data_IF_136994490612
#
_entry.id   IF_136994490612
#
_cell.length_a   1.000
_cell.length_b   1.000
_cell.length_c   1.000
_cell.angle_alpha   90.00
_cell.angle_beta   90.00
_cell.angle_gamma   90.00
#
_symmetry.space_group_name_H-M   'P 1'
#
loop_
_entity.id
_entity.type
_entity.pdbx_description
1 polymer ?
#
# COMPACT_ATOMS: atom_id res chain seq x y z
N UNK A 1 -3.05 4.49 4.83
CA UNK A 1 -3.76 3.53 4.36
C UNK A 1 -2.46 2.52 3.89
N UNK A 2 -3.23 1.31 3.65
CA UNK A 2 -2.31 0.31 2.80
C UNK A 2 -2.82 0.24 1.43
N UNK A 3 -2.42 0.07 0.26
CA UNK A 3 -2.79 -0.54 -1.09
C UNK A 3 -1.67 -0.99 -1.86
N UNK A 4 -2.58 -1.53 -3.25
CA UNK A 4 -1.26 -2.05 -4.02
C UNK A 4 -1.47 -1.09 -5.55
N UNK A 5 -0.31 -1.52 -6.63
CA UNK A 5 -0.20 -0.91 -7.55
C UNK A 5 -0.91 -1.53 -8.36
N UNK A 6 -2.22 -1.97 -8.08
CA UNK A 6 -3.17 -2.44 -9.62
C UNK A 6 -3.97 -1.75 -9.44
N UNK A 7 -4.75 -1.82 -11.05
CA UNK A 7 -6.21 -0.79 -10.86
C UNK A 7 -7.02 -0.59 -9.97
N UNK A 8 -7.40 -1.85 -9.71
CA UNK A 8 -8.21 -2.55 -8.37
C UNK A 8 -7.88 -1.05 -6.81
N UNK A 9 -6.71 -1.77 -6.75
CA UNK A 9 -6.17 -0.94 -5.64
C UNK A 9 -5.70 0.51 -5.95
N UNK A 10 -5.55 1.03 -7.33
CA UNK A 10 -5.36 2.34 -7.32
C UNK A 10 -7.07 3.15 -7.05
N UNK A 11 -7.68 2.46 -7.80
CA UNK A 11 -9.36 3.00 -7.54
C UNK A 11 -9.86 3.13 -6.09
N UNK A 12 -9.36 1.85 -5.19
CA UNK A 12 -9.84 1.77 -3.71
C UNK A 12 -9.11 2.88 -3.02
N UNK A 13 -7.72 3.06 -3.65
CA UNK A 13 -7.15 4.27 -2.92
C UNK A 13 -7.24 5.49 -3.25
N UNK A 14 -8.12 6.44 -4.64
CA UNK A 14 -8.84 7.20 -4.27
C UNK A 14 -10.21 7.55 -4.03
N UNK A 15 -11.09 6.61 -3.82
CA UNK A 15 -12.35 6.18 -2.84
C UNK A 15 -11.76 6.86 -1.55
N UNK A 16 -10.97 5.54 -0.89
CA UNK A 16 -10.67 6.28 0.56
C UNK A 16 -9.81 7.37 1.06
N UNK A 17 -9.12 8.25 0.24
CA UNK A 17 -8.07 9.30 0.27
C UNK A 17 -9.50 10.29 0.44
N UNK A 18 -10.22 10.43 -0.59
CA UNK A 18 -11.17 11.38 -0.78
C UNK A 18 -12.21 11.41 0.54
N UNK A 19 -12.31 9.90 0.50
CA UNK A 19 -13.18 10.00 2.52
C UNK A 19 -12.41 10.55 3.31
N UNK A 20 -10.91 10.45 3.60
CA UNK A 20 -10.40 10.78 4.63
C UNK A 20 -9.94 12.54 4.59
N UNK A 21 -9.99 13.12 3.47
CA UNK A 21 -10.24 14.57 3.26
C UNK A 21 -11.26 14.86 3.52
N UNK A 22 -12.64 14.31 3.29
CA UNK A 22 -13.97 14.90 3.54
C UNK A 22 -13.56 14.75 5.13
N UNK A 23 -13.54 14.24 5.85
CA UNK A 23 -13.33 14.00 7.35
C UNK A 23 -12.12 14.52 8.15
N UNK A 24 -11.11 15.01 7.72
CA UNK A 24 -10.08 16.43 7.96
C UNK A 24 -8.94 15.13 8.69
N UNK A 25 -8.97 13.74 7.72
CA UNK A 25 -8.19 12.61 8.82
C UNK A 25 -7.11 12.82 8.18
N UNK A 26 -5.69 13.45 8.75
CA UNK A 26 -4.13 13.09 8.04
C UNK A 26 -3.65 12.01 7.95
N UNK A 27 -3.36 10.99 6.83
CA UNK A 27 -2.94 9.85 6.50
C UNK A 27 -1.54 9.82 5.59
N UNK A 28 -1.26 8.52 5.41
CA UNK A 28 -0.01 8.60 4.66
C UNK A 28 -0.37 7.16 4.07
N UNK A 29 0.61 7.03 3.03
CA UNK A 29 0.33 5.55 2.48
C UNK A 29 1.52 4.65 2.54
N UNK A 30 0.85 3.50 2.83
CA UNK A 30 2.07 2.53 2.78
C UNK A 30 1.88 1.50 1.33
N UNK A 31 2.69 1.40 0.37
CA UNK A 31 2.99 0.74 -0.96
C UNK A 31 2.95 -0.60 -0.70
N UNK A 32 1.85 -1.40 -0.77
CA UNK A 32 1.99 -2.90 -0.23
C UNK A 32 2.33 -3.87 -2.03
N UNK A 33 3.18 -5.03 -2.18
CA UNK A 33 3.43 -5.31 -3.55
C UNK A 33 3.80 -4.43 -4.37
N UNK A 34 4.82 -3.40 -3.90
CA UNK A 34 5.25 -2.25 -4.69
C UNK A 34 5.96 -2.56 -6.35
N UNK A 35 6.10 -3.79 -6.54
CA UNK A 35 6.67 -4.40 -7.80
C UNK A 35 6.24 -4.95 -8.84
N UNK A 36 5.25 -5.70 -8.09
CA UNK A 36 4.07 -6.22 -8.74
C UNK A 36 2.74 -5.44 -9.88
N UNK A 37 2.88 -4.46 -10.05
CA UNK A 37 2.19 -3.41 -11.01
C UNK A 37 2.71 -2.18 -11.28
N UNK A 38 2.22 -1.27 -11.80
CA UNK A 38 2.70 0.19 -12.36
C UNK A 38 2.43 1.06 -10.85
N UNK A 39 3.33 1.27 -10.12
CA UNK A 39 3.50 2.36 -9.16
C UNK A 39 3.63 3.50 -9.36
N UNK A 40 3.65 4.48 -10.62
CA UNK A 40 3.32 5.58 -10.73
C UNK A 40 2.02 5.81 -11.14
N UNK A 41 0.75 4.53 -11.23
CA UNK A 41 -0.27 5.10 -10.48
C UNK A 41 -0.80 6.01 -9.27
N UNK A 42 -0.25 5.05 -8.34
CA UNK A 42 -0.37 4.90 -6.75
C UNK A 42 0.03 6.13 -6.39
N UNK A 43 1.69 6.60 -6.97
CA UNK A 43 2.16 8.13 -7.00
C UNK A 43 1.52 9.26 -7.55
N UNK A 44 0.86 9.20 -8.93
CA UNK A 44 0.02 10.54 -9.05
C UNK A 44 -1.30 10.50 -8.16
N UNK A 45 -1.78 9.59 -7.94
CA UNK A 45 -2.99 9.31 -6.96
C UNK A 45 -2.45 10.40 -5.56
N UNK A 46 -1.29 10.03 -4.78
CA UNK A 46 -0.45 10.40 -4.01
C UNK A 46 -0.15 11.86 -4.12
N UNK A 47 -0.09 12.10 -4.88
CA UNK A 47 0.65 13.87 -5.24
C UNK A 47 -0.97 14.77 -5.49
N UNK A 48 -1.91 14.01 -6.04
CA UNK A 48 -3.10 14.57 -6.62
C UNK A 48 -4.24 15.20 -4.70
N UNK A 49 -3.72 13.92 -3.94
CA UNK A 49 -4.38 14.13 -2.64
C UNK A 49 -3.24 15.02 -1.46
N UNK A 50 -1.92 15.16 -1.73
CA UNK A 50 -1.07 15.87 -1.51
C UNK A 50 -0.59 14.83 -0.02
N UNK A 51 -0.76 13.32 -0.13
CA UNK A 51 -0.16 12.59 0.79
C UNK A 51 1.00 11.45 0.43
N UNK A 52 2.09 11.42 1.40
CA UNK A 52 3.34 11.10 1.45
C UNK A 52 3.05 9.65 1.16
N UNK A 53 3.22 8.85 -0.06
CA UNK A 53 4.26 7.33 0.38
C UNK A 53 5.33 7.10 0.95
N UNK A 54 5.33 6.47 2.64
CA UNK A 54 6.12 6.00 3.29
C UNK A 54 6.82 5.11 3.26
N UNK A 55 6.20 4.01 2.86
CA UNK A 55 6.80 3.00 2.93
C UNK A 55 6.22 2.69 1.76
N UNK A 56 7.30 1.42 0.82
CA UNK A 56 7.08 0.65 -0.18
C UNK A 56 7.90 -0.83 0.21
N UNK A 57 6.68 -1.68 0.13
CA UNK A 57 6.63 -3.45 0.37
C UNK A 57 6.73 -3.99 -0.90
N UNK A 58 8.38 -4.38 -1.61
CA UNK A 58 8.15 -5.43 -2.44
C UNK A 58 7.03 -6.38 -2.36
N UNK A 59 6.65 -7.46 -3.36
CA UNK A 59 6.08 -8.92 -3.08
C UNK A 59 7.21 -9.47 -2.74
N UNK A 60 7.06 -10.54 -1.50
CA UNK A 60 7.66 -11.92 -1.01
C UNK A 60 7.43 -12.75 -0.92
N UNK A 61 7.51 -13.82 -1.85
CA UNK A 61 6.79 -15.50 -1.66
C UNK A 61 6.96 -16.06 -0.44
N UNK A 62 7.86 -15.59 0.00
CA UNK A 62 8.65 -16.34 1.29
C UNK A 62 7.47 -15.70 2.31
N UNK A 63 7.45 -14.19 2.36
CA UNK A 63 6.61 -13.73 3.11
C UNK A 63 5.03 -14.59 3.06
N UNK A 64 4.03 -14.66 2.23
CA UNK A 64 3.64 -15.29 1.64
C UNK A 64 3.09 -16.71 1.99
N UNK A 65 4.54 -17.39 2.08
CA UNK A 65 4.23 -18.95 2.52
C UNK A 65 4.36 -18.56 4.41
N UNK A 66 4.94 -17.73 4.23
CA UNK A 66 4.99 -17.80 6.33
C UNK A 66 3.93 -17.68 7.02
N UNK A 67 3.05 -16.80 5.90
CA UNK A 67 1.64 -15.89 6.16
C UNK A 67 0.96 -17.23 6.43
N UNK A 68 0.85 -17.80 5.31
CA UNK A 68 -0.19 -19.14 4.82
C UNK A 68 0.39 -20.10 5.51
N UNK A 69 1.25 -20.09 6.48
CA UNK A 69 1.80 -21.52 7.23
C UNK A 69 1.21 -20.82 9.03
N UNK A 70 1.24 -20.02 8.96
CA UNK A 70 0.70 -19.21 10.15
C UNK A 70 1.69 -18.74 11.20
N UNK A 71 3.51 -18.75 10.37
CA UNK A 71 4.64 -18.65 10.64
C UNK A 71 4.71 -17.01 10.66
N UNK A 72 3.89 -16.47 10.49
CA UNK A 72 4.55 -14.78 9.88
C UNK A 72 5.68 -14.09 11.22
N UNK A 73 5.83 -14.69 12.37
CA UNK A 73 6.30 -14.40 13.34
C UNK A 73 7.80 -15.11 13.31
N UNK A 74 8.25 -15.66 12.11
CA UNK A 74 9.46 -15.88 11.82
C UNK A 74 10.04 -14.59 10.42
N UNK A 75 9.74 -13.70 10.50
CA UNK A 75 9.46 -12.61 9.81
C UNK A 75 9.76 -11.15 10.63
N UNK A 76 10.20 -11.20 11.36
CA UNK A 76 9.75 -10.19 11.99
C UNK A 76 10.82 -8.96 11.91
N UNK A 77 11.97 -9.66 11.45
CA UNK A 77 13.36 -9.16 11.11
C UNK A 77 13.52 -8.25 9.66
N UNK A 78 11.98 -8.35 8.50
CA UNK A 78 12.02 -8.15 7.27
C UNK A 78 11.96 -6.64 7.02
N UNK A 79 11.38 -5.57 8.35
CA UNK A 79 11.47 -3.98 7.78
C UNK A 79 12.37 -3.39 9.06
#
# INVERSE_FOLDING_TARGET
MVTEPTPLGAHDASLILELLKIMGISSEIVLNKADVGKESVIEEIAESYGVRITVKIPYSEELVRAYSEGRLGRMVNLL
#
